data_IF_113692981120
#
_entry.id   IF_113692981120
#
_cell.length_a   1.000
_cell.length_b   1.000
_cell.length_c   1.000
_cell.angle_alpha   90.00
_cell.angle_beta   90.00
_cell.angle_gamma   90.00
#
_symmetry.space_group_name_H-M   'P 1'
#
loop_
_entity.id
_entity.type
_entity.pdbx_description
1 polymer ?
#
# COMPACT_ATOMS: atom_id res chain seq x y z
N UNK A 1 -13.90 7.06 -10.78
CA UNK A 1 -14.31 6.09 -10.07
C UNK A 1 -14.53 6.85 -8.75
N UNK A 2 -15.84 7.10 -8.53
CA UNK A 2 -16.15 7.19 -6.85
C UNK A 2 -17.06 6.34 -6.41
N UNK A 3 -17.17 5.76 -5.34
CA UNK A 3 -18.54 5.21 -5.25
C UNK A 3 -18.59 5.20 -3.44
N UNK A 4 -17.41 5.29 -2.94
CA UNK A 4 -17.22 5.27 -1.42
C UNK A 4 -17.05 6.36 -0.48
N UNK A 5 -17.38 7.47 -1.58
CA UNK A 5 -16.83 8.65 -0.51
C UNK A 5 -14.97 8.60 -0.68
N UNK A 6 -14.73 7.61 -0.90
CA UNK A 6 -13.15 7.46 -1.33
C UNK A 6 -11.91 7.99 -2.17
N UNK A 7 -11.28 8.78 -2.35
CA UNK A 7 -10.79 9.39 -3.29
C UNK A 7 -9.30 8.72 -3.78
N UNK A 8 -9.60 8.08 -4.77
CA UNK A 8 -8.72 7.38 -5.39
C UNK A 8 -7.40 7.68 -5.86
N UNK A 9 -7.60 9.13 -6.60
CA UNK A 9 -6.17 10.16 -6.64
C UNK A 9 -5.40 10.86 -5.57
N UNK A 10 -5.59 10.85 -4.05
CA UNK A 10 -5.26 11.35 -2.77
C UNK A 10 -4.65 9.87 -2.73
N UNK A 11 -5.23 8.67 -2.35
CA UNK A 11 -4.52 7.07 -2.45
C UNK A 11 -3.21 7.44 -3.19
N UNK A 12 -3.74 7.33 -4.86
CA UNK A 12 -2.59 7.15 -5.50
C UNK A 12 -1.16 7.89 -5.38
N UNK A 13 -1.77 9.40 -5.10
CA UNK A 13 -0.57 10.12 -4.99
C UNK A 13 0.07 10.26 -3.70
N UNK A 14 -0.37 9.71 -2.74
CA UNK A 14 0.35 9.41 -1.56
C UNK A 14 1.04 8.33 -1.71
N UNK A 15 0.72 6.98 -2.24
CA UNK A 15 1.04 5.89 -2.36
C UNK A 15 2.35 5.85 -3.21
N UNK A 16 2.25 6.78 -4.66
CA UNK A 16 3.63 7.33 -5.28
C UNK A 16 4.59 8.09 -4.35
N UNK A 17 4.19 8.99 -3.42
CA UNK A 17 5.04 9.61 -2.30
C UNK A 17 5.73 8.81 -1.62
N UNK A 18 4.97 8.31 -1.12
CA UNK A 18 5.81 6.85 -0.08
C UNK A 18 6.64 5.72 -0.73
N UNK A 19 6.31 5.75 -1.53
CA UNK A 19 7.47 4.21 -2.80
C UNK A 19 8.70 5.21 -3.33
N UNK A 20 8.46 6.41 -3.40
CA UNK A 20 9.41 7.25 -3.65
C UNK A 20 10.90 7.41 -2.60
N UNK A 21 9.67 7.50 -1.42
CA UNK A 21 10.64 7.99 -0.39
C UNK A 21 11.13 6.33 0.03
N UNK A 22 10.84 5.52 0.47
CA UNK A 22 11.23 4.00 0.89
C UNK A 22 12.68 3.85 -0.42
N UNK A 23 11.80 3.87 -1.43
CA UNK A 23 13.25 3.74 -2.63
C UNK A 23 14.37 4.73 -2.25
N UNK A 24 14.08 5.97 -1.85
CA UNK A 24 15.35 7.29 -1.28
C UNK A 24 15.71 7.41 -0.12
N UNK A 25 15.13 6.36 0.77
CA UNK A 25 15.80 6.17 2.22
C UNK A 25 16.81 4.58 2.37
N UNK A 26 16.60 3.64 0.99
CA UNK A 26 17.16 2.48 0.91
C UNK A 26 16.77 1.62 1.85
N UNK A 27 15.64 1.95 2.87
CA UNK A 27 15.50 0.57 3.87
C UNK A 27 15.02 0.32 2.75
N UNK A 28 14.73 -1.82 3.31
CA UNK A 28 14.42 -2.63 2.54
C UNK A 28 13.20 -2.96 2.40
N UNK A 29 13.27 -3.29 1.33
CA UNK A 29 11.53 -3.76 0.49
C UNK A 29 11.12 -4.92 0.95
N UNK A 30 10.23 -4.92 1.88
CA UNK A 30 9.23 -5.74 2.34
C UNK A 30 7.95 -5.59 2.80
N UNK A 31 7.04 -6.49 2.95
CA UNK A 31 5.57 -6.82 3.00
C UNK A 31 5.61 -5.67 4.43
N UNK A 32 6.34 -5.58 5.44
CA UNK A 32 5.89 -4.59 6.50
C UNK A 32 5.48 -3.37 5.71
N UNK A 33 7.01 -2.77 5.20
CA UNK A 33 6.95 -1.35 4.40
C UNK A 33 5.84 -1.60 3.37
N UNK A 34 5.33 -2.39 2.57
CA UNK A 34 4.15 -2.46 1.58
C UNK A 34 3.00 -2.36 2.32
N UNK A 35 2.87 -2.60 3.47
CA UNK A 35 1.52 -2.72 3.74
C UNK A 35 1.33 -1.74 4.45
N UNK A 36 2.61 -0.31 5.59
CA UNK A 36 2.68 0.77 6.11
C UNK A 36 2.20 1.41 4.79
N UNK A 37 2.75 1.32 4.01
CA UNK A 37 2.67 2.49 2.49
C UNK A 37 1.17 2.13 2.30
N UNK A 38 0.60 1.05 2.22
CA UNK A 38 -0.94 0.90 2.02
C UNK A 38 -2.05 1.49 2.78
N UNK A 39 -1.89 1.07 3.74
CA UNK A 39 -2.83 2.03 5.24
C UNK A 39 -2.15 3.12 4.73
N UNK A 40 -1.15 3.53 5.09
CA UNK A 40 -1.44 5.78 4.80
C UNK A 40 -1.94 6.17 3.53
N UNK A 41 -1.74 5.03 2.00
CA UNK A 41 -2.40 5.85 0.95
C UNK A 41 -4.23 5.54 1.11
N UNK A 42 -4.68 4.32 1.68
CA UNK A 42 -6.23 4.08 2.41
C UNK A 42 -6.66 5.38 3.00
N UNK A 43 -5.89 5.41 4.03
CA UNK A 43 -6.22 6.48 4.97
C UNK A 43 -6.40 8.00 4.24
N UNK A 44 -4.97 8.76 3.56
CA UNK A 44 -5.39 9.95 2.70
C UNK A 44 -6.43 9.87 1.78
N UNK A 45 -6.71 8.58 1.20
CA UNK A 45 -8.01 8.14 0.25
C UNK A 45 -9.41 8.67 1.24
N UNK A 46 -9.48 8.75 2.73
CA UNK A 46 -10.55 8.87 3.34
C UNK A 46 -11.16 7.90 3.99
N UNK A 47 -10.33 6.51 4.14
CA UNK A 47 -10.76 5.59 4.37
C UNK A 47 -10.80 5.17 5.81
N UNK A 48 -11.74 4.54 6.44
CA UNK A 48 -12.20 4.48 7.91
C UNK A 48 -10.84 3.40 8.36
N UNK A 49 -10.86 3.28 9.93
CA UNK A 49 -9.53 2.39 10.49
C UNK A 49 -10.09 0.69 10.17
N UNK A 50 -11.53 0.80 10.30
CA UNK A 50 -12.11 -0.67 10.46
C UNK A 50 -12.23 -0.82 9.01
N UNK A 51 -12.51 -0.04 7.62
CA UNK A 51 -12.29 -0.35 6.00
C UNK A 51 -10.86 -0.50 5.78
N UNK A 52 -9.54 0.14 6.53
CA UNK A 52 -8.49 -0.23 6.10
C UNK A 52 -7.90 -1.74 6.56
N UNK A 53 -8.22 -1.70 8.06
CA UNK A 53 -8.08 -3.36 8.23
C UNK A 53 -8.17 -4.31 8.02
N UNK A 54 -9.58 -4.23 7.49
CA UNK A 54 -10.28 -5.50 6.73
C UNK A 54 -9.82 -5.71 5.40
N UNK A 55 -9.34 -4.38 4.24
CA UNK A 55 -8.76 -4.64 3.01
C UNK A 55 -7.22 -5.41 3.49
N UNK A 56 -6.40 -4.66 4.59
CA UNK A 56 -4.88 -4.94 4.45
C UNK A 56 -5.51 -6.29 5.26
N UNK A 57 -6.02 -6.89 5.67
CA UNK A 57 -6.00 -8.28 6.43
C UNK A 57 -6.29 -9.11 5.11
N UNK A 58 -7.27 -8.82 4.57
CA UNK A 58 -7.86 -9.68 3.00
C UNK A 58 -6.88 -9.57 2.02
N UNK A 59 -6.08 -8.55 1.92
CA UNK A 59 -4.79 -8.45 0.95
C UNK A 59 -3.73 -8.97 0.92
N UNK A 60 -3.32 -9.05 2.70
CA UNK A 60 -2.20 -9.95 3.60
C UNK A 60 -2.82 -11.42 3.09
N UNK A 61 -3.84 -12.16 3.43
CA UNK A 61 -4.49 -13.43 3.22
C UNK A 61 -4.03 -14.20 1.92
N UNK A 62 -5.14 -13.28 0.90
CA UNK A 62 -5.09 -13.49 -0.57
C UNK A 62 -3.20 -13.42 -0.96
N UNK A 63 -2.41 -13.13 -0.83
CA UNK A 63 -1.09 -13.00 -0.81
C UNK A 63 -0.50 -13.80 -0.11
N UNK A 64 -1.00 -14.43 0.86
CA UNK A 64 -0.15 -15.71 1.31
C UNK A 64 -0.87 -16.76 0.91
N UNK A 65 -2.03 -16.87 0.46
CA UNK A 65 -2.51 -17.81 -0.16
C UNK A 65 -2.06 -18.36 -1.81
N UNK A 66 -1.89 -17.11 -2.19
CA UNK A 66 -0.69 -17.41 -3.55
C UNK A 66 0.47 -17.06 -3.40
N UNK A 67 0.91 -17.93 -2.05
CA UNK A 67 2.56 -17.91 -1.80
C UNK A 67 3.54 -16.82 -1.55
N UNK A 68 2.83 -16.27 -1.75
CA UNK A 68 3.73 -14.40 -1.63
C UNK A 68 4.34 -14.43 -0.31
N UNK A 69 5.87 -14.05 -0.55
CA UNK A 69 6.40 -14.33 0.88
C UNK A 69 7.36 -13.30 0.99
N UNK A 70 8.23 -12.45 0.00
CA UNK A 70 8.06 -11.13 -0.52
C UNK A 70 8.02 -9.96 -1.29
N UNK A 71 8.22 -8.77 -1.48
CA UNK A 71 7.47 -8.01 -2.56
C UNK A 71 9.24 -8.38 -3.52
N UNK A 72 8.86 -8.29 -5.00
CA UNK A 72 10.34 -8.52 -5.73
C UNK A 72 10.58 -7.47 -6.21
N UNK A 73 10.07 -5.92 -6.31
CA UNK A 73 10.58 -4.68 -6.55
C UNK A 73 9.88 -3.34 -5.91
N UNK A 74 10.36 -2.20 -5.72
CA UNK A 74 9.73 -1.81 -5.25
C UNK A 74 8.54 -0.49 -7.08
N UNK A 75 7.60 -0.66 -6.23
CA UNK A 75 6.23 0.15 -7.88
C UNK A 75 7.14 1.48 -8.00
N UNK A 76 6.92 1.70 -9.19
CA UNK A 76 7.78 3.06 -10.30
C UNK A 76 9.36 2.93 -10.12
N UNK A 77 9.64 2.03 -9.01
CA UNK A 77 11.15 2.46 -9.47
C UNK A 77 11.54 0.63 -9.21
N UNK A 78 11.93 0.65 -10.56
CA UNK A 78 13.21 -0.41 -10.54
C UNK A 78 14.73 0.00 -10.38
N UNK A 79 15.22 -0.53 -9.64
CA UNK A 79 17.15 -0.60 -9.68
C UNK A 79 17.01 -1.22 -11.12
#
# INVERSE_FOLDING_TARGET
>A
MKNDGLSHSDMTTKQRQLFKELYKSGRPNTIEEHTRIAREALEAGGASKSQIDELIINSLNNLKEQGVTKPSRIPWYSK
#
